data_IF_798460135816
#
_entry.id   IF_798460135816
#
_cell.length_a   1.000
_cell.length_b   1.000
_cell.length_c   1.000
_cell.angle_alpha   90.00
_cell.angle_beta   90.00
_cell.angle_gamma   90.00
#
_symmetry.space_group_name_H-M   'P 1'
#
loop_
_entity.id
_entity.type
_entity.pdbx_description
1 polymer ?
#
# COMPACT_ATOMS: atom_id res chain seq x y z
N UNK A 1 16.00 -15.80 2.10
CA UNK A 1 15.25 -15.71 3.51
C UNK A 1 17.37 -15.49 4.25
N UNK A 2 17.20 -14.39 4.78
CA UNK A 2 18.23 -14.28 5.78
C UNK A 2 17.68 -15.14 7.09
N UNK A 3 18.72 -15.87 7.68
CA UNK A 3 18.46 -17.00 8.66
C UNK A 3 19.34 -16.17 9.87
N UNK A 4 18.65 -15.03 10.65
CA UNK A 4 19.02 -15.03 11.99
C UNK A 4 19.38 -15.89 13.09
N UNK A 5 20.67 -15.86 14.21
CA UNK A 5 19.75 -16.85 15.11
C UNK A 5 19.62 -16.59 16.46
N UNK A 6 18.99 -17.21 17.25
CA UNK A 6 17.98 -16.88 18.32
C UNK A 6 18.44 -16.17 19.23
N UNK A 7 18.16 -15.50 19.64
CA UNK A 7 18.71 -13.91 20.86
C UNK A 7 17.44 -14.03 21.63
N UNK A 8 17.77 -13.46 23.31
CA UNK A 8 17.02 -12.76 23.78
C UNK A 8 15.95 -11.62 23.41
N UNK A 9 14.99 -11.19 23.85
CA UNK A 9 13.88 -10.86 22.94
C UNK A 9 13.66 -11.26 21.51
N UNK A 10 13.75 -10.14 20.56
CA UNK A 10 13.17 -10.32 19.44
C UNK A 10 14.15 -9.64 18.27
N UNK A 11 15.54 -9.88 18.91
CA UNK A 11 16.83 -9.81 18.15
C UNK A 11 17.15 -11.07 17.39
N UNK A 12 18.05 -10.90 16.39
CA UNK A 12 18.27 -11.37 15.59
C UNK A 12 19.98 -10.99 15.16
N UNK A 13 21.08 -10.34 15.29
CA UNK A 13 21.80 -9.61 15.05
C UNK A 13 23.24 -10.57 14.74
N UNK A 14 22.78 -12.14 14.99
CA UNK A 14 24.13 -12.77 14.46
C UNK A 14 23.29 -13.60 13.24
N UNK A 15 23.88 -13.42 12.09
CA UNK A 15 23.69 -14.35 11.19
C UNK A 15 24.24 -15.86 11.37
N UNK A 16 23.27 -16.75 10.74
CA UNK A 16 23.51 -17.88 10.86
C UNK A 16 24.95 -18.47 10.04
N UNK A 17 26.03 -19.85 10.26
CA UNK A 17 26.92 -20.10 9.57
C UNK A 17 26.35 -20.77 7.83
N UNK A 18 26.96 -21.26 6.90
CA UNK A 18 26.60 -21.81 5.82
C UNK A 18 25.89 -22.93 5.90
N UNK A 19 26.64 -23.98 7.16
CA UNK A 19 25.57 -25.00 7.41
C UNK A 19 24.13 -25.24 7.69
N UNK A 20 24.19 -24.29 9.34
CA UNK A 20 22.91 -23.80 9.72
C UNK A 20 21.89 -23.09 8.60
N UNK A 21 22.59 -22.16 7.66
CA UNK A 21 21.20 -21.86 6.90
C UNK A 21 21.01 -23.05 6.07
N UNK A 22 21.90 -23.36 5.59
CA UNK A 22 21.84 -25.20 4.76
C UNK A 22 20.59 -25.87 5.12
N UNK A 23 20.89 -26.24 6.39
CA UNK A 23 19.86 -27.22 6.95
C UNK A 23 18.73 -26.42 7.17
N UNK A 24 18.60 -25.04 7.94
CA UNK A 24 17.26 -23.99 7.49
C UNK A 24 16.46 -23.90 6.63
N UNK A 25 16.64 -24.08 5.29
CA UNK A 25 16.79 -23.45 3.99
C UNK A 25 15.73 -24.76 3.48
N UNK A 26 16.90 -26.10 3.83
CA UNK A 26 16.15 -27.56 3.85
C UNK A 26 14.72 -27.72 4.91
N UNK A 27 14.82 -27.42 5.47
CA UNK A 27 14.08 -27.54 7.02
C UNK A 27 12.42 -26.80 5.89
N UNK A 28 12.96 -25.77 6.18
CA UNK A 28 11.75 -24.90 5.36
C UNK A 28 11.16 -25.36 4.16
N UNK A 29 11.72 -25.52 3.40
CA UNK A 29 11.52 -26.31 2.25
C UNK A 29 10.52 -27.70 1.88
N UNK A 30 11.16 -28.19 3.10
CA UNK A 30 10.08 -29.89 3.67
C UNK A 30 8.79 -29.44 4.43
N UNK A 31 8.81 -28.23 5.14
CA UNK A 31 8.05 -27.62 5.82
C UNK A 31 6.55 -27.49 4.77
N UNK A 32 6.60 -26.41 3.47
CA UNK A 32 6.18 -25.65 2.65
C UNK A 32 5.77 -26.82 1.89
N UNK A 33 6.20 -28.30 1.15
CA UNK A 33 5.98 -29.11 0.54
C UNK A 33 4.95 -30.01 1.47
N UNK A 34 4.92 -29.98 2.86
CA UNK A 34 3.69 -30.60 3.81
C UNK A 34 3.01 -29.63 3.79
N UNK A 35 2.89 -28.25 4.31
CA UNK A 35 2.05 -27.55 3.32
C UNK A 35 1.05 -27.72 2.62
N UNK A 36 1.55 -27.67 1.32
CA UNK A 36 1.30 -27.63 -0.06
C UNK A 36 0.15 -28.96 -0.26
N UNK A 37 0.74 -29.69 0.82
CA UNK A 37 -0.42 -31.47 0.65
C UNK A 37 -1.31 -31.20 1.43
N UNK A 38 -1.02 -30.35 2.62
CA UNK A 38 -2.31 -30.27 3.40
C UNK A 38 -3.31 -29.11 2.66
N UNK A 39 -2.87 -28.17 2.23
CA UNK A 39 -3.37 -27.20 1.54
C UNK A 39 -4.46 -27.94 0.19
N UNK A 40 -3.74 -28.71 -0.33
CA UNK A 40 -4.58 -29.66 -1.34
C UNK A 40 -5.62 -30.71 -1.06
N UNK A 41 -5.74 -31.05 0.51
CA UNK A 41 -6.40 -32.46 1.22
C UNK A 41 -7.39 -31.04 1.58
N UNK A 42 -7.18 -30.18 2.16
CA UNK A 42 -8.51 -29.42 2.20
C UNK A 42 -9.23 -28.58 1.94
N UNK A 43 -8.71 -28.43 -0.31
CA UNK A 43 -9.61 -27.87 -0.66
C UNK A 43 -10.06 -29.14 -1.40
N UNK A 44 -9.55 -30.14 -1.61
CA UNK A 44 -10.41 -31.65 -1.76
C UNK A 44 -11.31 -31.51 -1.01
N UNK A 45 -11.63 -31.74 0.35
CA UNK A 45 -12.85 -31.57 1.42
C UNK A 45 -13.91 -30.14 1.01
N UNK A 46 -13.36 -29.55 0.44
CA UNK A 46 -14.23 -28.54 -0.06
C UNK A 46 -14.32 -27.29 0.77
N UNK A 47 -13.19 -27.07 1.40
CA UNK A 47 -12.81 -25.44 2.27
C UNK A 47 -12.75 -24.59 1.63
N UNK A 48 -13.75 -23.34 2.22
CA UNK A 48 -13.38 -21.81 1.35
C UNK A 48 -11.66 -21.44 1.12
N UNK A 49 -11.51 -21.14 -0.19
CA UNK A 49 -9.91 -21.14 -0.37
C UNK A 49 -9.14 -20.04 0.47
N UNK A 50 -9.76 -19.57 1.36
CA UNK A 50 -9.37 -18.07 2.05
C UNK A 50 -8.69 -19.26 3.22
N UNK A 51 -9.40 -20.27 4.07
CA UNK A 51 -9.03 -21.11 4.91
C UNK A 51 -7.75 -21.87 4.86
N UNK A 52 -8.01 -22.43 3.45
CA UNK A 52 -6.86 -23.10 2.93
C UNK A 52 -5.44 -22.13 2.74
N UNK A 53 -5.70 -21.59 1.88
CA UNK A 53 -4.46 -20.12 1.67
C UNK A 53 -3.59 -20.03 2.99
N UNK A 54 -4.63 -20.29 4.29
CA UNK A 54 -3.70 -19.12 5.44
C UNK A 54 -2.63 -20.59 6.05
N UNK A 55 -2.83 -22.22 5.66
CA UNK A 55 -1.87 -22.89 5.43
C UNK A 55 -0.72 -22.89 4.93
N UNK A 56 -0.54 -22.08 3.60
CA UNK A 56 0.48 -21.37 3.01
C UNK A 56 0.87 -20.15 2.84
N UNK A 57 0.56 -18.97 3.79
CA UNK A 57 1.07 -18.03 4.14
C UNK A 57 2.98 -17.47 4.72
N UNK A 58 3.27 -18.87 5.15
CA UNK A 58 3.94 -18.33 5.92
C UNK A 58 5.74 -19.01 4.53
N UNK A 59 4.81 -19.70 3.50
CA UNK A 59 5.81 -20.24 2.39
C UNK A 59 5.89 -19.37 0.56
N UNK A 60 4.44 -18.10 1.04
CA UNK A 60 4.24 -17.58 -0.25
C UNK A 60 4.65 -16.21 0.00
N UNK A 61 4.97 -15.38 -1.10
CA UNK A 61 5.10 -14.09 -1.43
C UNK A 61 3.57 -13.39 -1.49
N UNK A 62 3.70 -12.02 -0.90
CA UNK A 62 2.55 -10.58 -1.37
C UNK A 62 3.60 -9.54 -1.84
N UNK A 63 2.35 -9.11 -2.38
CA UNK A 63 2.98 -7.99 -3.34
C UNK A 63 1.61 -6.72 -1.95
N UNK A 64 2.71 -5.74 -1.54
CA UNK A 64 1.70 -4.81 -0.99
C UNK A 64 2.21 -3.79 -1.36
N UNK A 65 0.93 -2.42 -1.66
CA UNK A 65 1.38 -0.60 -1.56
C UNK A 65 1.09 -0.02 -0.34
N UNK A 66 2.47 0.35 -0.12
CA UNK A 66 2.30 1.31 1.36
C UNK A 66 2.63 2.56 0.65
N UNK A 67 1.72 3.34 1.20
CA UNK A 67 1.75 5.07 0.86
C UNK A 67 1.42 5.56 2.23
N UNK A 68 2.32 6.65 2.02
CA UNK A 68 2.97 7.47 3.31
C UNK A 68 3.54 8.67 3.44
N UNK A 69 3.60 9.95 3.78
CA UNK A 69 4.02 11.20 3.63
C UNK A 69 5.48 11.11 5.14
N UNK A 70 5.58 10.54 5.32
CA UNK A 70 6.79 10.22 5.90
C UNK A 70 7.28 9.06 6.43
N UNK A 71 8.51 8.42 5.90
CA UNK A 71 9.31 7.38 6.49
C UNK A 71 10.60 7.14 7.45
N UNK A 72 10.76 8.01 7.70
CA UNK A 72 12.01 8.67 8.82
C UNK A 72 11.92 7.47 9.86
N UNK A 73 10.57 7.39 10.67
CA UNK A 73 10.39 6.73 11.66
C UNK A 73 10.75 5.31 11.62
N UNK A 74 10.02 4.49 9.78
CA UNK A 74 10.33 3.65 9.67
C UNK A 74 11.67 2.78 9.18
N UNK A 75 12.55 3.89 8.73
CA UNK A 75 13.98 3.98 8.05
C UNK A 75 14.62 3.42 9.56
N UNK A 76 14.60 4.50 10.37
CA UNK A 76 15.00 4.48 11.94
C UNK A 76 15.09 3.48 12.99
N UNK A 77 14.01 2.68 12.67
CA UNK A 77 13.67 1.59 13.31
C UNK A 77 14.13 0.26 12.43
N UNK A 78 13.49 0.09 11.34
CA UNK A 78 14.23 -1.13 10.27
C UNK A 78 15.38 -1.28 10.21
N UNK A 79 15.89 0.25 9.92
CA UNK A 79 17.97 -0.26 9.58
C UNK A 79 18.58 -0.16 10.52
N UNK A 80 17.97 -0.29 11.81
CA UNK A 80 18.88 -0.31 12.86
C UNK A 80 19.34 -1.64 13.21
N UNK A 81 20.67 -1.90 13.89
CA UNK A 81 21.39 -2.81 13.89
C UNK A 81 20.53 -4.13 14.45
N UNK A 82 19.59 -3.73 15.74
CA UNK A 82 19.29 -4.49 16.43
C UNK A 82 17.34 -4.74 15.71
N UNK A 83 16.99 -4.72 14.42
CA UNK A 83 16.07 -5.04 13.80
C UNK A 83 16.48 -6.84 13.17
N UNK A 84 15.34 -7.37 13.48
CA UNK A 84 15.72 -8.46 12.68
C UNK A 84 16.05 -8.12 11.17
N UNK A 85 17.07 -9.22 10.95
CA UNK A 85 17.59 -9.56 9.53
C UNK A 85 16.53 -9.41 8.09
N UNK A 86 15.50 -9.74 8.34
CA UNK A 86 14.54 -10.00 7.41
C UNK A 86 13.82 -8.60 6.86
N UNK A 87 13.61 -8.15 8.16
CA UNK A 87 12.82 -6.68 7.82
C UNK A 87 14.05 -5.91 7.42
N UNK A 88 15.05 -5.89 8.33
CA UNK A 88 16.21 -4.94 8.46
C UNK A 88 16.54 -5.01 6.31
N UNK A 89 16.76 -6.40 5.93
CA UNK A 89 16.37 -6.07 4.42
C UNK A 89 15.74 -5.87 3.44
N UNK A 90 14.50 -5.95 3.99
CA UNK A 90 13.23 -4.67 3.14
C UNK A 90 13.62 -3.41 3.56
N UNK A 91 13.85 -2.86 4.54
CA UNK A 91 14.02 -1.62 4.01
C UNK A 91 15.07 -1.06 3.90
N UNK A 92 16.05 -2.14 3.65
CA UNK A 92 17.42 -1.72 3.09
C UNK A 92 17.06 -1.44 1.83
N UNK A 93 16.08 -2.49 0.83
CA UNK A 93 15.49 -2.09 -0.39
C UNK A 93 14.90 -1.48 -0.78
N UNK A 94 14.20 -1.16 0.17
CA UNK A 94 12.88 0.18 0.19
C UNK A 94 13.40 1.54 -0.21
N UNK A 95 14.50 1.46 0.67
CA UNK A 95 15.57 2.83 1.02
C UNK A 95 16.28 2.71 -0.53
N UNK A 96 17.31 1.83 -1.01
CA UNK A 96 17.56 1.89 -2.10
C UNK A 96 16.77 2.43 -3.04
N UNK A 97 15.75 1.55 -3.34
CA UNK A 97 14.66 1.71 -4.47
C UNK A 97 14.16 3.67 -4.80
N UNK A 98 14.17 3.74 -3.00
CA UNK A 98 13.54 5.24 -3.11
C UNK A 98 14.97 6.37 -3.20
N UNK A 99 15.86 6.48 -2.69
CA UNK A 99 17.29 6.79 -3.37
C UNK A 99 17.37 6.67 -4.89
N UNK A 100 17.23 5.86 -4.93
CA UNK A 100 17.43 5.70 -6.84
C UNK A 100 16.22 6.39 -7.52
N UNK A 101 15.00 6.72 -6.72
CA UNK A 101 14.01 6.76 -7.53
C UNK A 101 14.02 8.78 -7.84
N UNK A 102 13.23 9.21 -9.02
CA UNK A 102 13.46 10.64 -9.06
C UNK A 102 11.70 10.93 -8.99
N UNK A 103 11.50 11.80 -7.57
CA UNK A 103 10.17 12.52 -7.69
C UNK A 103 9.71 13.51 -8.19
N UNK A 104 8.44 13.15 -8.70
CA UNK A 104 7.47 13.80 -9.03
C UNK A 104 6.89 14.65 -8.19
N UNK A 105 7.58 16.50 -8.27
CA UNK A 105 6.82 17.02 -7.80
C UNK A 105 5.42 17.64 -7.95
N UNK A 106 4.34 17.66 -7.13
CA UNK A 106 3.14 17.51 -7.16
C UNK A 106 2.52 18.56 -6.74
N UNK A 107 1.57 19.73 -7.45
CA UNK A 107 0.91 20.74 -6.70
C UNK A 107 -0.43 20.48 -6.57
N UNK A 108 -1.09 21.45 -5.54
CA UNK A 108 -2.54 21.08 -5.19
C UNK A 108 -3.83 21.14 -6.13
N UNK A 109 -4.37 19.85 -5.89
CA UNK A 109 -5.50 19.57 -7.41
C UNK A 109 -4.55 18.60 -8.67
N UNK A 110 -2.92 18.08 -8.14
CA UNK A 110 -2.56 17.74 -9.19
C UNK A 110 -2.40 15.90 -8.49
N UNK A 111 -2.73 14.97 -8.12
CA UNK A 111 -2.93 14.00 -7.71
C UNK A 111 -2.04 12.77 -8.23
N UNK A 112 -0.89 12.40 -7.18
CA UNK A 112 -0.70 10.98 -6.92
C UNK A 112 -1.59 9.59 -7.38
N UNK A 113 -1.30 8.91 -8.22
CA UNK A 113 -2.15 8.32 -8.77
C UNK A 113 -0.76 6.40 -8.88
N UNK A 114 -0.83 6.13 -8.10
CA UNK A 114 -0.18 4.25 -8.02
C UNK A 114 -0.88 3.89 -9.43
N UNK A 115 0.04 2.70 -10.00
CA UNK A 115 -0.36 2.20 -10.94
C UNK A 115 -0.60 2.56 -12.48
N UNK A 116 -0.86 3.98 -12.68
CA UNK A 116 -1.20 4.75 -13.63
C UNK A 116 -0.08 5.13 -14.43
N UNK A 117 0.03 4.60 -15.39
CA UNK A 117 1.11 5.09 -16.51
C UNK A 117 0.64 5.66 -17.54
N UNK A 118 1.44 6.24 -18.63
CA UNK A 118 1.22 7.31 -19.32
C UNK A 118 0.48 6.70 -20.59
N UNK A 119 0.69 5.38 -21.06
CA UNK A 119 -0.46 5.06 -21.70
C UNK A 119 -1.81 4.76 -21.16
N UNK A 120 -1.90 4.74 -20.08
CA UNK A 120 -3.39 4.70 -18.98
C UNK A 120 -4.50 6.04 -19.72
N UNK A 121 -3.25 6.93 -19.36
CA UNK A 121 -3.86 8.79 -19.83
C UNK A 121 -4.52 8.70 -21.45
N UNK A 122 -3.62 8.02 -22.48
CA UNK A 122 -4.35 7.85 -23.72
C UNK A 122 -5.61 7.00 -24.07
N UNK A 123 -5.60 6.14 -23.15
CA UNK A 123 -6.82 4.93 -22.95
C UNK A 123 -7.47 5.78 -22.29
N UNK A 124 -7.38 6.35 -21.24
CA UNK A 124 -8.72 7.00 -20.44
C UNK A 124 -9.34 8.30 -21.11
N UNK A 125 -8.82 9.08 -21.64
CA UNK A 125 -9.05 10.53 -23.03
C UNK A 125 -9.63 9.23 -24.14
N UNK A 126 -9.63 8.37 -24.63
CA UNK A 126 -10.60 7.84 -25.64
C UNK A 126 -11.81 7.41 -24.99
N UNK A 127 -11.84 6.64 -23.66
CA UNK A 127 -13.06 5.61 -23.26
C UNK A 127 -13.76 6.89 -22.88
N UNK A 128 -13.34 8.57 -21.91
CA UNK A 128 -14.46 9.85 -21.26
C UNK A 128 -14.70 10.07 -22.82
N UNK A 129 -14.20 10.32 -23.81
CA UNK A 129 -14.61 10.60 -25.11
C UNK A 129 -15.60 10.06 -25.42
N UNK A 130 -16.09 8.68 -25.37
CA UNK A 130 -17.15 7.69 -25.85
C UNK A 130 -18.42 7.71 -24.52
N UNK A 131 -17.80 8.16 -22.98
CA UNK A 131 -18.58 8.01 -22.01
C UNK A 131 -19.61 9.77 -22.29
N UNK A 132 -18.66 10.64 -22.31
CA UNK A 132 -19.61 12.29 -22.89
C UNK A 132 -21.06 11.96 -23.34
N UNK A 133 -21.12 10.98 -23.90
CA UNK A 133 -22.30 10.69 -24.93
C UNK A 133 -23.49 10.40 -23.65
N UNK A 134 -23.00 10.23 -22.53
CA UNK A 134 -24.10 9.79 -21.72
C UNK A 134 -24.17 10.66 -20.40
N UNK A 135 -25.05 11.22 -20.15
CA UNK A 135 -25.55 11.83 -19.16
C UNK A 135 -25.28 12.07 -17.47
N UNK A 136 -23.85 12.26 -17.42
CA UNK A 136 -22.78 12.21 -16.50
C UNK A 136 -21.31 12.49 -16.53
N UNK A 137 -21.03 13.82 -16.86
CA UNK A 137 -19.63 14.48 -16.96
C UNK A 137 -18.57 13.89 -16.64
N UNK A 138 -18.23 12.72 -16.31
CA UNK A 138 -17.16 12.45 -15.62
C UNK A 138 -15.57 13.25 -16.56
N UNK A 139 -14.68 13.25 -15.38
CA UNK A 139 -13.65 14.00 -15.93
C UNK A 139 -12.68 12.85 -16.16
N UNK A 140 -11.48 13.17 -16.77
CA UNK A 140 -10.10 11.79 -17.28
C UNK A 140 -9.90 12.15 -15.70
N UNK A 141 -10.06 12.89 -15.23
CA UNK A 141 -8.92 12.26 -13.44
C UNK A 141 -9.85 12.23 -12.73
N UNK A 142 -10.90 11.62 -12.63
CA UNK A 142 -12.37 11.27 -11.76
C UNK A 142 -11.88 9.50 -12.80
N UNK A 143 -11.91 9.28 -13.80
CA UNK A 143 -11.59 8.09 -14.35
C UNK A 143 -10.47 7.68 -13.47
N UNK A 144 -9.11 8.07 -14.07
CA UNK A 144 -7.96 7.71 -13.64
C UNK A 144 -7.69 7.75 -11.87
N UNK A 145 -8.67 8.28 -11.27
CA UNK A 145 -8.42 8.26 -9.54
C UNK A 145 -9.27 6.44 -10.07
N UNK A 146 -10.34 6.12 -10.16
CA UNK A 146 -11.20 4.55 -10.02
C UNK A 146 -10.19 3.65 -10.80
N UNK A 147 -9.53 4.01 -11.94
CA UNK A 147 -8.43 2.84 -11.89
C UNK A 147 -7.63 2.69 -11.34
N UNK A 148 -6.99 3.85 -10.31
CA UNK A 148 -6.06 3.58 -9.58
C UNK A 148 -6.43 2.84 -8.43
N UNK A 149 -7.82 3.04 -7.83
CA UNK A 149 -8.04 2.89 -6.90
C UNK A 149 -8.58 1.30 -6.84
N UNK A 150 -8.50 0.86 -7.96
CA UNK A 150 -9.07 -1.04 -8.80
C UNK A 150 -7.77 -1.50 -8.79
N UNK A 151 -7.02 -0.79 -9.32
CA UNK A 151 -5.23 -1.24 -9.54
C UNK A 151 -4.73 -1.37 -7.90
N UNK A 152 -4.77 -0.23 -7.14
CA UNK A 152 -4.42 -0.44 -5.73
C UNK A 152 -5.29 -1.84 -4.91
N UNK A 153 -6.56 -2.36 -5.55
CA UNK A 153 -6.97 -3.56 -4.84
C UNK A 153 -6.94 -4.77 -5.16
N UNK A 154 -6.12 -4.88 -6.25
CA UNK A 154 -5.11 -5.57 -7.10
C UNK A 154 -4.20 -5.61 -6.51
N UNK A 155 -3.26 -5.02 -6.03
CA UNK A 155 -1.84 -5.67 -5.94
C UNK A 155 -1.36 -6.75 -5.30
N UNK A 156 -2.09 -7.94 -4.53
CA UNK A 156 -2.08 -8.70 -3.65
C UNK A 156 -2.56 -10.10 -4.53
N UNK A 157 -3.28 -9.61 -5.20
CA UNK A 157 -4.32 -10.45 -6.44
C UNK A 157 -3.50 -10.27 -8.02
N UNK A 158 -3.23 -11.66 -7.88
CA UNK A 158 -2.88 -11.64 -10.32
C UNK A 158 -3.42 -12.75 -10.30
N UNK A 159 -4.89 -12.18 -11.46
CA UNK A 159 -5.42 -12.80 -12.17
C UNK A 159 -5.04 -14.66 -12.52
N UNK A 160 -5.95 -15.30 -12.28
CA UNK A 160 -5.96 -16.69 -12.56
C UNK A 160 -5.20 -16.96 -13.74
N UNK A 161 -5.60 -16.25 -15.11
CA UNK A 161 -5.48 -16.60 -16.38
C UNK A 161 -3.97 -15.63 -16.82
N UNK A 162 -3.43 -14.89 -15.73
CA UNK A 162 -2.29 -13.80 -15.95
C UNK A 162 -2.65 -12.75 -17.19
N UNK A 163 -3.74 -12.50 -17.21
CA UNK A 163 -4.50 -11.12 -17.97
C UNK A 163 -4.48 -9.84 -17.33
N UNK A 164 -3.85 -9.23 -17.97
CA UNK A 164 -3.74 -7.70 -17.79
C UNK A 164 -5.22 -7.06 -17.46
N UNK A 165 -5.44 -6.74 -16.57
CA UNK A 165 -6.85 -6.03 -16.25
C UNK A 165 -7.37 -4.70 -17.45
N UNK A 166 -8.07 -4.57 -17.99
CA UNK A 166 -8.90 -3.27 -18.94
C UNK A 166 -9.48 -2.30 -18.35
N UNK A 167 -9.37 -1.23 -18.86
CA UNK A 167 -10.09 -0.09 -17.95
C UNK A 167 -11.37 -0.53 -17.39
N UNK A 168 -11.89 -0.92 -18.69
CA UNK A 168 -13.62 -1.90 -18.48
C UNK A 168 -13.31 -2.58 -17.09
N UNK A 169 -12.62 -2.97 -16.69
CA UNK A 169 -13.04 -4.35 -15.71
C UNK A 169 -11.91 -3.29 -14.11
N UNK A 170 -11.44 -2.32 -14.36
CA UNK A 170 -10.44 -1.72 -13.49
C UNK A 170 -12.15 -0.83 -12.84
N UNK A 171 -12.81 -0.64 -13.94
CA UNK A 171 -14.11 0.19 -14.00
C UNK A 171 -15.24 -0.56 -12.76
N UNK A 172 -15.42 -1.63 -13.54
CA UNK A 172 -16.29 -2.65 -12.79
C UNK A 172 -15.86 -2.73 -11.58
N UNK A 173 -14.78 -3.33 -10.90
CA UNK A 173 -14.09 -3.70 -9.59
C UNK A 173 -14.25 -2.23 -8.84
N UNK A 174 -13.84 -1.00 -9.29
CA UNK A 174 -14.41 0.38 -8.62
C UNK A 174 -15.71 0.51 -8.31
N UNK A 175 -16.62 0.03 -9.31
CA UNK A 175 -17.94 0.30 -9.18
C UNK A 175 -18.78 -0.33 -8.24
N UNK A 176 -18.18 -1.70 -7.96
CA UNK A 176 -18.28 -3.20 -7.24
C UNK A 176 -17.87 -2.48 -5.76
N UNK A 177 -16.60 -2.34 -5.80
CA UNK A 177 -15.84 -1.46 -4.26
C UNK A 177 -16.78 -0.70 -3.21
N UNK A 178 -17.41 0.02 -4.46
CA UNK A 178 -18.19 1.66 -3.63
C UNK A 178 -19.83 1.45 -3.82
N UNK A 179 -20.15 -0.13 -4.07
CA UNK A 179 -21.57 -0.13 -4.43
C UNK A 179 -22.13 -0.79 -3.00
N UNK A 180 -23.19 -0.34 -2.80
CA UNK A 180 -23.69 -0.71 -1.22
C UNK A 180 -23.58 -0.01 -0.25
N UNK A 181 -24.01 -0.31 1.07
CA UNK A 181 -24.30 0.55 2.21
C UNK A 181 -22.56 0.42 2.85
N UNK A 182 -22.43 -0.46 2.68
CA UNK A 182 -20.71 -0.96 3.00
C UNK A 182 -19.80 -0.99 2.06
N UNK A 183 -18.56 0.25 2.04
CA UNK A 183 -17.69 0.78 1.00
C UNK A 183 -16.33 0.14 1.31
N UNK A 184 -15.85 -0.74 0.45
CA UNK A 184 -14.43 -0.88 0.35
C UNK A 184 -13.20 -0.36 0.02
N UNK A 185 -13.76 0.88 0.67
CA UNK A 185 -12.61 2.24 0.59
C UNK A 185 -11.27 2.25 0.42
N UNK A 186 -10.61 1.13 1.61
CA UNK A 186 -9.65 1.02 1.46
C UNK A 186 -8.32 1.18 0.45
N UNK A 187 -8.64 0.75 -0.53
CA UNK A 187 -7.72 0.97 -2.08
C UNK A 187 -7.73 2.13 -2.60
N UNK A 188 -8.81 3.10 -2.14
CA UNK A 188 -8.27 4.62 -2.15
C UNK A 188 -8.15 5.48 -1.30
N UNK A 189 -7.44 5.11 -0.12
CA UNK A 189 -6.68 5.48 0.73
C UNK A 189 -4.92 6.10 0.22
N UNK A 190 -4.82 5.12 -0.99
CA UNK A 190 -3.51 5.20 -1.45
C UNK A 190 -3.28 6.38 -2.54
N UNK A 191 -3.96 7.31 -3.05
CA UNK A 191 -4.46 8.44 -3.76
C UNK A 191 -4.49 9.42 -3.52
N UNK A 192 -3.99 10.54 -3.23
CA UNK A 192 -3.86 11.75 -2.38
C UNK A 192 -3.29 12.89 -3.74
N UNK A 193 -3.28 14.22 -3.10
CA UNK A 193 -3.15 15.31 -3.80
C UNK A 193 -2.69 16.52 -2.52
N UNK A 194 -2.07 17.18 -2.82
CA UNK A 194 -1.22 18.34 -1.77
C UNK A 194 -2.29 19.21 -1.44
N UNK A 195 -2.18 19.48 -0.16
CA UNK A 195 -2.97 20.15 0.40
C UNK A 195 -3.06 21.56 0.27
N UNK A 196 -3.53 22.83 0.17
CA UNK A 196 -2.60 24.37 0.65
C UNK A 196 -2.05 24.66 1.89
N UNK A 197 -0.83 25.15 1.86
CA UNK A 197 -0.28 25.39 3.21
C UNK A 197 -1.02 27.02 3.55
N UNK A 198 -1.80 27.31 4.39
CA UNK A 198 -2.49 28.93 4.82
C UNK A 198 -1.64 29.57 5.70
N UNK A 199 -0.78 28.51 6.17
CA UNK A 199 0.04 29.70 7.29
C UNK A 199 0.66 28.47 8.13
N UNK A 200 1.02 29.22 9.10
CA UNK A 200 1.68 28.42 10.17
C UNK A 200 2.17 28.69 11.65
N UNK A 201 1.69 28.38 12.83
CA UNK A 201 1.96 28.59 13.69
C UNK A 201 3.28 27.96 14.95
N UNK A 202 3.45 29.27 15.59
CA UNK A 202 4.91 28.41 16.88
C UNK A 202 3.94 27.38 17.65
N UNK A 203 4.99 26.45 17.81
CA UNK A 203 4.68 25.15 18.86
C UNK A 203 5.19 25.93 20.33
N UNK A 204 4.83 25.60 21.02
CA UNK A 204 5.14 25.50 22.59
C UNK A 204 6.04 24.70 22.74
N UNK A 205 7.49 24.78 22.86
CA UNK A 205 8.68 23.82 22.73
C UNK A 205 8.16 22.99 24.22
N UNK A 206 7.09 23.14 25.08
CA UNK A 206 7.00 22.05 25.88
C UNK A 206 6.05 21.39 25.63
N UNK A 207 5.22 21.45 24.46
CA UNK A 207 4.07 20.95 23.61
C UNK A 207 4.67 19.99 22.70
N UNK A 208 6.21 19.75 22.22
CA UNK A 208 6.66 18.47 21.60
C UNK A 208 6.23 17.56 21.36
N UNK A 209 5.93 17.40 19.85
CA UNK A 209 5.27 15.62 19.28
C UNK A 209 6.01 15.35 18.63
N UNK A 210 6.26 14.15 18.60
CA UNK A 210 7.13 12.86 17.59
C UNK A 210 6.92 13.75 16.47
N UNK A 211 6.18 14.31 15.51
CA UNK A 211 6.02 14.98 14.33
C UNK A 211 6.86 16.05 13.89
N UNK A 212 7.62 16.53 15.04
CA UNK A 212 8.60 17.57 14.81
C UNK A 212 9.24 17.85 15.71
N UNK A 213 10.21 17.40 15.48
CA UNK A 213 11.40 17.06 16.74
C UNK A 213 12.35 18.37 16.92
N UNK A 214 12.37 19.34 15.92
CA UNK A 214 12.53 20.36 15.70
C UNK A 214 12.22 21.61 16.02
N UNK A 215 10.88 21.16 15.50
CA UNK A 215 9.47 22.04 14.95
C UNK A 215 9.21 23.42 16.17
N UNK A 216 9.41 24.12 15.94
CA UNK A 216 9.18 25.29 16.48
C UNK A 216 7.45 25.98 15.71
N UNK A 217 7.46 25.54 14.54
CA UNK A 217 6.14 25.52 13.86
C UNK A 217 5.23 24.43 13.26
N UNK A 218 3.80 24.57 13.45
CA UNK A 218 2.77 24.01 12.76
C UNK A 218 2.73 24.43 11.77
N UNK A 219 2.51 23.78 10.64
CA UNK A 219 2.10 24.32 9.24
C UNK A 219 0.41 24.02 9.20
N UNK A 220 -0.44 25.03 9.29
CA UNK A 220 -1.73 25.42 8.71
C UNK A 220 -2.23 24.91 7.66
N UNK A 221 -3.37 24.38 7.07
CA UNK A 221 -3.49 23.57 6.11
C UNK A 221 -5.37 23.94 5.83
N UNK A 222 -5.49 24.04 4.56
CA UNK A 222 -7.18 24.45 4.04
C UNK A 222 -7.83 23.61 4.36
N UNK A 223 -7.67 22.06 4.39
CA UNK A 223 -8.50 21.06 4.39
C UNK A 223 -8.30 19.71 5.26
N UNK A 224 -7.36 20.43 6.83
CA UNK A 224 -6.90 19.24 7.53
C UNK A 224 -7.67 17.84 7.52
N UNK A 225 -9.30 18.17 7.84
CA UNK A 225 -9.98 17.16 7.87
C UNK A 225 -9.85 16.48 7.11
N UNK A 226 -9.54 16.56 5.74
CA UNK A 226 -9.35 15.37 4.78
C UNK A 226 -8.32 14.83 4.29
N UNK A 227 -7.14 15.01 5.50
CA UNK A 227 -6.04 14.15 5.03
C UNK A 227 -5.69 12.38 5.94
N UNK A 228 -6.56 12.45 6.86
CA UNK A 228 -6.64 11.07 7.27
C UNK A 228 -5.37 10.74 8.09
N UNK A 229 -4.50 9.79 7.61
CA UNK A 229 -3.10 9.77 8.23
C UNK A 229 -1.86 10.01 7.48
N UNK A 230 -2.40 11.38 6.57
CA UNK A 230 -1.56 11.81 5.82
C UNK A 230 -1.37 13.28 6.17
N UNK A 231 0.57 13.70 6.22
CA UNK A 231 0.80 15.23 6.51
C UNK A 231 0.51 16.19 5.22
N UNK A 232 -0.11 17.19 5.45
CA UNK A 232 -0.37 18.11 4.15
C UNK A 232 -0.64 17.21 3.01
N UNK A 233 -1.37 16.67 2.71
CA UNK A 233 -2.32 15.93 1.53
C UNK A 233 -3.49 15.67 2.04
N UNK A 234 -4.36 15.45 0.76
CA UNK A 234 -5.70 14.93 1.20
C UNK A 234 -5.94 13.76 0.38
N UNK A 235 -6.25 12.55 1.08
CA UNK A 235 -6.37 11.38 0.81
C UNK A 235 -7.80 11.08 -0.01
N UNK A 236 -7.71 10.75 -1.33
CA UNK A 236 -9.64 10.61 -1.94
C UNK A 236 -9.77 9.92 -1.00
N UNK A 237 -9.77 8.88 -0.10
CA UNK A 237 -11.25 8.03 0.21
C UNK A 237 -11.54 9.14 1.49
N UNK A 238 -11.40 10.30 1.99
CA UNK A 238 -11.62 11.13 2.67
C UNK A 238 -12.90 11.99 1.70
N UNK A 239 -12.66 11.73 0.26
CA UNK A 239 -13.84 13.02 -0.24
C UNK A 239 -14.59 12.27 -0.90
N UNK A 240 -14.94 10.68 -0.71
CA UNK A 240 -16.14 10.07 -0.94
C UNK A 240 -17.09 9.99 0.29
N UNK A 241 -18.37 10.12 -0.26
CA UNK A 241 -19.79 10.30 0.44
C UNK A 241 -19.93 8.89 1.59
N UNK A 242 -20.01 9.27 2.42
CA UNK A 242 -20.24 7.82 3.33
C UNK A 242 -18.95 6.47 3.01
N UNK A 243 -18.01 7.01 3.41
CA UNK A 243 -16.85 6.46 3.26
C UNK A 243 -16.65 5.23 4.38
N UNK A 244 -16.97 5.55 5.37
CA UNK A 244 -17.54 4.84 7.05
C UNK A 244 -19.23 5.19 7.08
N UNK A 245 -19.13 4.19 8.23
CA UNK A 245 -20.28 3.87 9.47
C UNK A 245 -20.06 5.12 10.61
N UNK A 246 -20.70 6.17 10.55
CA UNK A 246 -20.56 7.07 12.29
C UNK A 246 -21.14 6.11 12.72
N UNK A 247 -20.54 5.88 14.18
CA UNK A 247 -21.66 4.76 15.16
C UNK A 247 -22.32 5.83 16.32
#
# INVERSE_FOLDING_TARGET
IVWGLNEPGMQASNVADIDIEMQSLWSWRNAAKRAANSATTLMNLGLHKQIVNRVLEPFTYIDVVVTATDYANWFALRLDEDAQPEIQQLAQAMKDAMDASKPVLLNPGEWHLPYITTNDYAEAQNHVSYVISKDRPETLLDLLKKISAARCARTSYKAFDGKVASIDDDLSLFDKLMSGNLKHASPTEHIATPDIKIGSRNIDPSTQTREDPYGLCESIWKNPKLHANFRGWIQYRKTIPNEFIAG
#
